data_IF_269623898309
#
_entry.id   IF_269623898309
#
_cell.length_a   1.000
_cell.length_b   1.000
_cell.length_c   1.000
_cell.angle_alpha   90.00
_cell.angle_beta   90.00
_cell.angle_gamma   90.00
#
_symmetry.space_group_name_H-M   'P 1'
#
loop_
_entity.id
_entity.type
_entity.pdbx_description
1 polymer ?
#
# COMPACT_ATOMS: atom_id res chain seq x y z
N UNK A 1 18.02 8.17 -20.44
CA UNK A 1 16.55 8.81 -20.51
C UNK A 1 15.29 7.49 -19.97
N UNK A 2 14.93 7.62 -18.93
CA UNK A 2 13.38 6.51 -18.65
C UNK A 2 12.55 7.22 -19.57
N UNK A 3 11.76 7.12 -20.41
CA UNK A 3 10.77 6.95 -20.73
C UNK A 3 9.49 5.94 -19.89
N UNK A 4 8.60 6.93 -19.08
CA UNK A 4 7.26 6.44 -18.56
C UNK A 4 6.40 6.12 -19.57
N UNK A 5 6.08 4.88 -20.30
CA UNK A 5 4.93 4.92 -21.25
C UNK A 5 4.41 4.07 -20.40
N UNK A 6 2.83 4.48 -20.05
CA UNK A 6 1.67 3.86 -19.24
C UNK A 6 1.91 3.30 -17.96
N UNK A 7 2.05 4.47 -16.91
CA UNK A 7 1.69 3.57 -15.59
C UNK A 7 0.22 3.61 -15.42
N UNK A 8 -0.08 2.20 -15.29
CA UNK A 8 -1.70 2.15 -15.17
C UNK A 8 -2.39 2.52 -13.65
N UNK A 9 -2.18 3.72 -13.58
CA UNK A 9 -2.45 4.63 -12.40
C UNK A 9 -4.42 3.53 -11.71
N UNK A 10 -5.14 3.18 -12.81
CA UNK A 10 -6.05 2.15 -12.41
C UNK A 10 -5.76 1.02 -11.54
N UNK A 11 -4.40 -0.06 -11.68
CA UNK A 11 -4.09 -0.97 -10.63
C UNK A 11 -4.07 -0.84 -9.08
N UNK A 12 -4.21 0.68 -9.34
CA UNK A 12 -4.27 0.79 -7.17
C UNK A 12 -5.04 0.76 -6.80
N UNK A 13 -6.52 0.64 -7.60
CA UNK A 13 -8.15 0.60 -6.81
C UNK A 13 -8.25 -0.47 -7.43
N UNK A 14 -8.37 -1.09 -8.49
CA UNK A 14 -8.78 -2.19 -9.07
C UNK A 14 -7.82 -2.97 -10.06
N UNK A 15 -7.37 -4.73 -9.48
CA UNK A 15 -6.67 -5.73 -10.09
C UNK A 15 -7.87 -6.64 -10.52
N UNK A 16 -7.02 -7.37 -11.43
CA UNK A 16 -7.88 -8.45 -11.53
C UNK A 16 -7.94 -10.19 -10.76
N UNK A 17 -9.02 -10.78 -10.91
CA UNK A 17 -9.11 -11.73 -10.04
C UNK A 17 -7.23 -12.57 -9.95
N UNK A 18 -7.05 -12.83 -8.76
CA UNK A 18 -6.03 -13.73 -8.28
C UNK A 18 -4.62 -12.76 -9.27
N UNK A 19 -5.03 -11.39 -9.40
CA UNK A 19 -3.59 -10.47 -9.77
C UNK A 19 -3.14 -9.75 -8.23
N UNK A 20 -2.18 -8.91 -7.97
CA UNK A 20 -1.61 -8.27 -7.09
C UNK A 20 -1.96 -6.55 -7.57
N UNK A 21 -2.08 -5.70 -6.81
CA UNK A 21 -1.67 -3.94 -7.10
C UNK A 21 0.01 -4.08 -7.24
N UNK A 22 0.42 -2.23 -7.36
CA UNK A 22 1.60 -2.63 -7.07
C UNK A 22 2.73 -3.26 -6.19
N UNK A 23 4.01 -4.22 -6.69
CA UNK A 23 4.87 -4.91 -5.70
C UNK A 23 4.66 -3.74 -4.60
N UNK A 24 5.62 -3.15 -4.41
CA UNK A 24 5.98 -2.04 -3.22
C UNK A 24 5.36 -1.51 -2.21
N UNK A 25 3.53 -2.01 -2.21
CA UNK A 25 2.99 -1.63 -0.96
C UNK A 25 3.18 -3.76 -0.07
N UNK A 26 3.36 -4.56 -0.91
CA UNK A 26 3.58 -6.06 -0.25
C UNK A 26 4.95 -5.80 0.23
N UNK A 27 5.92 -5.10 -0.41
CA UNK A 27 7.61 -5.32 0.06
C UNK A 27 7.75 -4.12 1.21
N UNK A 28 6.87 -3.24 1.42
CA UNK A 28 6.51 -2.52 2.30
C UNK A 28 5.94 -3.30 4.01
N UNK A 29 5.09 -4.16 3.39
CA UNK A 29 4.96 -4.84 5.30
C UNK A 29 5.62 -5.82 5.46
N UNK A 30 6.20 -6.43 4.26
CA UNK A 30 7.35 -7.34 4.50
C UNK A 30 8.96 -7.17 4.72
N UNK A 31 9.14 -5.91 4.34
CA UNK A 31 10.86 -4.91 4.44
C UNK A 31 10.85 -4.04 5.80
N UNK A 32 10.12 -3.28 6.00
CA UNK A 32 9.73 -2.45 7.30
C UNK A 32 10.32 -3.00 8.78
N UNK A 33 10.34 -2.59 9.82
CA UNK A 33 10.19 -3.22 10.97
C UNK A 33 9.00 -2.60 11.63
N UNK A 34 8.49 -3.80 12.50
CA UNK A 34 7.65 -3.33 13.34
C UNK A 34 7.13 -1.72 13.67
N UNK A 35 8.48 -1.30 14.28
CA UNK A 35 8.49 0.12 15.01
C UNK A 35 8.35 0.96 13.96
N UNK A 36 8.77 0.54 12.67
CA UNK A 36 8.33 1.62 11.38
C UNK A 36 7.09 1.54 10.84
N UNK A 37 6.80 0.28 10.58
CA UNK A 37 4.72 0.28 10.42
C UNK A 37 4.36 0.69 11.46
N UNK A 38 4.54 0.63 12.65
CA UNK A 38 3.89 1.59 14.20
C UNK A 38 3.90 2.83 13.71
N UNK A 39 5.04 3.75 13.38
CA UNK A 39 5.02 4.97 13.34
C UNK A 39 4.55 5.25 11.61
N UNK A 40 4.08 4.78 11.28
CA UNK A 40 3.35 4.93 9.59
C UNK A 40 1.69 4.69 10.07
N UNK A 41 1.52 3.94 11.15
CA UNK A 41 -0.02 3.59 11.47
C UNK A 41 -0.54 2.68 11.10
N UNK A 42 0.54 1.20 10.38
CA UNK A 42 0.33 0.05 9.18
C UNK A 42 0.69 -0.76 9.97
N UNK A 43 -0.51 -1.40 10.27
CA UNK A 43 -1.07 -2.90 11.41
C UNK A 43 -1.42 -4.02 9.81
N UNK A 44 -1.90 -4.90 10.25
CA UNK A 44 -2.10 -5.86 9.13
C UNK A 44 -2.85 -5.98 8.09
N UNK A 45 -1.56 -6.23 7.10
CA UNK A 45 -1.60 -6.12 5.66
C UNK A 45 -3.03 -7.02 4.97
N UNK A 46 -3.87 -7.24 5.91
CA UNK A 46 -4.64 -8.17 5.44
C UNK A 46 -6.35 -7.37 5.34
N UNK A 47 -5.96 -5.93 6.28
CA UNK A 47 -6.80 -4.57 6.35
C UNK A 47 -6.71 -4.08 5.38
N UNK A 48 -6.06 -3.52 4.82
CA UNK A 48 -5.59 -3.04 3.60
C UNK A 48 -6.73 -3.21 2.04
N UNK A 49 -8.07 -2.48 1.56
CA UNK A 49 -7.94 -3.58 0.93
C UNK A 49 -7.98 -3.40 -0.76
N UNK A 50 -7.03 -2.40 -1.03
CA UNK A 50 -5.93 -2.39 -1.85
C UNK A 50 -5.49 -4.07 -1.96
N UNK A 51 -4.62 -4.14 -1.00
CA UNK A 51 -3.81 -5.94 -1.06
C UNK A 51 -4.62 -6.49 -1.16
N UNK A 52 -5.96 -6.85 -0.98
CA UNK A 52 -6.78 -7.78 -0.59
C UNK A 52 -7.04 -8.71 -2.10
N UNK A 53 -6.70 -9.84 -2.14
CA UNK A 53 -7.52 -10.60 -3.35
C UNK A 53 -8.75 -10.68 -3.67
N UNK A 54 -9.57 -9.87 -4.69
CA UNK A 54 -10.82 -10.05 -5.06
C UNK A 54 -11.58 -11.96 -4.42
N UNK A 55 -10.90 -12.40 -4.75
CA UNK A 55 -10.63 -13.96 -4.96
C UNK A 55 -11.22 -14.53 -3.11
N UNK A 56 -10.50 -13.61 -2.45
CA UNK A 56 -10.27 -13.85 -0.85
C UNK A 56 -8.97 -14.90 -0.77
N UNK A 57 -7.93 -14.38 -1.51
CA UNK A 57 -6.60 -15.26 -1.22
C UNK A 57 -6.41 -14.22 -0.34
N UNK A 58 -4.98 -15.16 0.38
CA UNK A 58 -4.29 -14.01 1.85
C UNK A 58 -3.38 -13.16 0.78
N UNK A 59 -2.83 -11.85 1.67
CA UNK A 59 -2.68 -10.68 1.38
C UNK A 59 -0.77 -11.70 0.61
N UNK A 60 -0.46 -12.26 1.81
CA UNK A 60 0.60 -13.45 1.68
C UNK A 60 0.58 -14.93 1.66
N UNK A 61 0.72 -15.29 0.62
CA UNK A 61 0.12 -16.75 0.38
C UNK A 61 1.06 -17.67 1.47
N UNK A 62 2.09 -17.74 2.04
CA UNK A 62 3.32 -18.49 2.57
C UNK A 62 4.34 -17.62 2.72
N UNK A 63 5.09 -18.32 4.11
CA UNK A 63 6.40 -17.59 4.05
C UNK A 63 7.45 -17.09 3.67
N UNK A 64 7.68 -18.04 2.04
CA UNK A 64 8.72 -18.05 1.39
C UNK A 64 8.33 -16.14 0.43
N UNK A 65 7.18 -16.34 0.22
CA UNK A 65 6.11 -14.64 -0.54
C UNK A 65 7.01 -13.71 0.36
N UNK A 66 6.73 -13.80 1.81
CA UNK A 66 7.13 -12.99 2.65
C UNK A 66 8.27 -12.91 2.66
N UNK A 67 9.41 -13.35 2.73
CA UNK A 67 10.54 -13.64 2.58
C UNK A 67 11.03 -12.90 0.96
N UNK A 68 10.60 -13.38 0.40
CA UNK A 68 11.00 -12.76 -1.08
C UNK A 68 10.53 -11.05 -1.36
N UNK A 69 9.31 -10.97 -0.85
CA UNK A 69 9.14 -9.52 -0.37
C UNK A 69 10.25 -8.85 -0.38
N UNK A 70 10.25 -9.45 1.22
CA UNK A 70 11.57 -8.43 2.38
C UNK A 70 13.11 -8.62 1.09
N UNK A 71 13.40 -9.51 0.49
CA UNK A 71 14.61 -9.39 -0.41
C UNK A 71 14.48 -8.49 -1.19
N UNK A 72 12.87 -8.08 -2.02
CA UNK A 72 13.43 -6.89 -3.18
C UNK A 72 12.72 -5.53 -2.31
N UNK A 73 12.07 -5.39 -1.26
CA UNK A 73 12.21 -4.33 -0.05
C UNK A 73 13.71 -3.72 -0.27
N UNK A 74 14.56 -4.98 0.38
CA UNK A 74 15.96 -4.56 0.26
C UNK A 74 16.81 -4.08 -1.08
N UNK A 75 16.48 -4.79 -1.48
CA UNK A 75 17.04 -4.32 -2.74
C UNK A 75 16.88 -3.24 -3.38
N UNK A 76 15.21 -2.99 -3.86
CA UNK A 76 14.60 -1.60 -3.90
C UNK A 76 15.55 -0.01 -3.27
N UNK A 77 15.35 -0.21 -1.80
CA UNK A 77 15.58 0.69 -0.91
C UNK A 77 17.35 1.14 -1.62
N UNK A 78 18.18 -0.36 -1.54
CA UNK A 78 19.56 -0.32 -2.11
C UNK A 78 19.64 0.97 -2.87
N UNK A 79 19.18 0.35 -4.45
CA UNK A 79 19.08 1.38 -5.34
C UNK A 79 19.13 2.48 -5.19
N UNK A 80 17.36 2.84 -4.65
CA UNK A 80 17.74 4.21 -4.11
C UNK A 80 18.88 5.47 -3.41
N UNK A 81 19.51 4.67 -2.51
CA UNK A 81 20.35 4.86 -1.81
C UNK A 81 21.73 5.36 -3.01
N UNK A 82 21.97 4.25 -4.15
CA UNK A 82 22.83 3.96 -4.61
C UNK A 82 22.62 5.11 -5.92
N UNK A 83 21.08 5.29 -6.02
CA UNK A 83 20.66 6.36 -7.17
C UNK A 83 20.74 8.56 -6.59
N UNK A 84 21.47 7.88 -5.18
CA UNK A 84 21.67 9.30 -4.60
C UNK A 84 20.15 10.06 -3.56
N UNK A 85 19.22 8.84 -3.39
CA UNK A 85 18.12 9.56 -2.53
C UNK A 85 18.51 9.23 -1.19
N UNK A 86 18.78 10.70 -0.51
CA UNK A 86 19.13 10.55 0.86
C UNK A 86 17.82 9.92 2.14
N UNK A 87 18.31 9.49 2.85
CA UNK A 87 17.53 8.83 3.74
C UNK A 87 15.67 9.20 4.14
N UNK A 88 15.67 10.79 3.88
CA UNK A 88 14.90 11.75 4.14
C UNK A 88 13.81 11.29 2.93
N UNK A 89 14.86 11.01 1.58
CA UNK A 89 13.63 10.84 0.47
C UNK A 89 13.01 10.06 0.95
N UNK A 90 13.79 8.58 0.71
CA UNK A 90 13.53 7.52 1.02
C UNK A 90 11.84 7.36 1.99
N UNK A 91 12.45 8.03 3.37
CA UNK A 91 10.98 8.26 4.26
C UNK A 91 9.44 8.71 3.42
N UNK A 92 10.42 10.05 2.64
CA UNK A 92 9.31 10.39 2.28
C UNK A 92 8.27 9.64 1.62
N UNK A 93 9.01 8.76 0.41
CA UNK A 93 8.48 7.85 0.03
C UNK A 93 7.48 6.90 0.56
N UNK A 94 8.22 6.42 1.34
CA UNK A 94 7.21 5.51 2.25
C UNK A 94 6.12 6.06 2.91
N UNK A 95 6.18 7.16 3.42
CA UNK A 95 5.05 8.44 3.60
C UNK A 95 4.18 8.50 2.78
N UNK A 96 4.14 8.75 1.62
CA UNK A 96 3.35 8.58 0.51
C UNK A 96 2.87 7.25 0.47
N UNK A 97 3.43 6.32 0.26
CA UNK A 97 3.02 4.86 0.09
C UNK A 97 2.02 4.38 1.28
N UNK A 98 2.40 4.75 2.23
CA UNK A 98 1.54 4.79 3.36
C UNK A 98 0.00 5.54 3.37
N UNK A 99 0.20 6.45 3.45
CA UNK A 99 -0.70 7.39 2.85
C UNK A 99 -1.78 7.23 1.66
N UNK A 100 -1.11 6.57 0.61
CA UNK A 100 -1.83 5.91 -0.31
C UNK A 100 -2.77 4.81 0.68
N UNK A 101 -2.05 3.41 0.60
CA UNK A 101 -2.91 2.83 1.60
C UNK A 101 -3.97 3.46 2.55
N UNK A 102 -4.30 3.91 3.21
CA UNK A 102 -5.49 4.53 4.40
C UNK A 102 -5.86 5.22 3.49
N UNK A 103 -6.15 6.26 2.05
CA UNK A 103 -6.88 6.99 1.50
C UNK A 103 -7.69 5.61 0.70
N UNK A 104 -6.97 4.90 0.33
CA UNK A 104 -8.01 3.21 -0.30
C UNK A 104 -8.85 2.72 0.56
N UNK A 105 -8.67 2.73 1.94
CA UNK A 105 -9.45 2.11 2.68
C UNK A 105 -10.63 3.13 3.31
N UNK A 106 -11.02 4.58 2.91
CA UNK A 106 -11.91 5.23 2.50
C UNK A 106 -12.88 4.50 1.80
N UNK A 107 -14.23 4.46 2.49
CA UNK A 107 -15.43 3.58 1.78
C UNK A 107 -16.31 4.94 1.94
N UNK A 108 -17.27 5.17 0.44
CA UNK A 108 -18.30 6.14 0.34
C UNK A 108 -19.29 5.24 -0.08
N UNK A 109 -20.68 5.40 0.96
CA UNK A 109 -22.26 5.06 0.54
C UNK A 109 -22.59 6.48 -0.12
N UNK A 110 -24.01 5.81 -1.03
CA UNK A 110 -24.65 7.16 -0.97
C UNK A 110 -25.67 6.99 -0.21
N UNK A 111 -26.31 8.14 -0.47
CA UNK A 111 -27.42 9.07 0.37
C UNK A 111 -29.22 9.40 -0.60
N UNK A 112 -29.57 8.23 -0.30
CA UNK A 112 -30.76 8.19 -1.22
C UNK A 112 -31.87 9.19 -0.57
N UNK A 113 -31.31 10.25 0.65
CA UNK A 113 -32.56 11.69 0.50
C UNK A 113 -31.93 12.69 -0.01
N UNK A 114 -30.68 12.96 0.02
CA UNK A 114 -29.28 14.43 -0.42
C UNK A 114 -28.98 13.74 -2.14
N UNK A 115 -29.07 12.40 -2.63
CA UNK A 115 -28.11 12.29 -4.03
C UNK A 115 -26.59 12.72 -3.67
N UNK A 116 -26.39 12.75 -2.60
CA UNK A 116 -25.31 12.46 -1.75
C UNK A 116 -24.28 11.41 -1.91
N UNK A 117 -23.04 11.62 -1.49
CA UNK A 117 -22.26 10.47 -0.42
C UNK A 117 -21.38 10.97 0.97
N UNK A 118 -21.44 9.86 1.90
CA UNK A 118 -21.15 9.90 3.16
C UNK A 118 -19.91 8.77 3.12
N UNK A 119 -19.55 8.81 4.37
CA UNK A 119 -17.85 7.59 4.90
C UNK A 119 -19.03 6.89 5.42
N UNK A 120 -18.87 5.81 5.18
CA UNK A 120 -19.18 4.47 5.62
C UNK A 120 -18.70 4.25 6.86
N UNK A 121 -17.29 4.57 6.78
CA UNK A 121 -16.35 4.48 8.28
C UNK A 121 -15.25 5.13 8.37
N UNK A 122 -15.76 6.11 9.73
CA UNK A 122 -14.82 7.38 9.95
C UNK A 122 -13.80 7.10 10.31
N UNK A 123 -13.30 5.37 10.82
CA UNK A 123 -12.15 5.04 11.87
C UNK A 123 -11.42 5.44 11.02
N UNK A 124 -10.81 5.31 9.43
CA UNK A 124 -9.86 5.42 8.60
C UNK A 124 -9.23 6.58 8.57
N UNK A 125 -10.15 7.57 9.03
CA UNK A 125 -10.18 9.12 9.23
C UNK A 125 -9.31 9.70 10.60
N UNK A 126 -9.84 8.78 11.39
CA UNK A 126 -9.12 8.84 13.01
C UNK A 126 -7.43 8.25 12.93
N UNK A 127 -7.29 7.23 12.06
CA UNK A 127 -5.71 6.64 12.44
C UNK A 127 -5.04 7.45 12.22
N UNK A 128 -3.89 7.57 13.17
CA UNK A 128 -2.92 8.33 13.77
C UNK A 128 -3.15 9.74 14.09
N UNK A 129 -4.72 10.02 14.16
CA UNK A 129 -5.18 11.27 15.53
C UNK A 129 -4.96 10.96 16.61
#
# INVERSE_FOLDING_TARGET
>A
KVYEYLLEKSRVVQHGPGERTFHFFYYLFAGLEKETLEYFYLDDPETYRILKDPCGGKVFPDRSDVEYCRQMFNTQKEIMQRLGFTKEDINMVFTILSAILHLTNIRFSHDDETDGVYIEDEYPLEVGM
#
